data_IF_682575104971
#
_entry.id   IF_682575104971
#
_cell.length_a   1.000
_cell.length_b   1.000
_cell.length_c   1.000
_cell.angle_alpha   90.00
_cell.angle_beta   90.00
_cell.angle_gamma   90.00
#
_symmetry.space_group_name_H-M   'P 1'
#
loop_
_entity.id
_entity.type
_entity.pdbx_description
1 polymer ?
#
# COMPACT_ATOMS: atom_id res chain seq x y z
N UNK A 1 -7.83 10.81 9.50
CA UNK A 1 -7.59 11.38 10.63
C UNK A 1 -6.62 11.55 11.64
N UNK A 2 -6.63 12.41 12.49
CA UNK A 2 -5.17 12.55 13.46
C UNK A 2 -5.64 11.15 14.19
N UNK A 3 -4.09 10.11 14.44
CA UNK A 3 -4.40 8.94 15.67
C UNK A 3 -3.52 9.68 17.04
N UNK A 4 -2.71 9.94 16.79
CA UNK A 4 -2.05 10.61 17.96
C UNK A 4 -1.14 12.64 17.66
N UNK A 5 -1.12 13.22 18.19
CA UNK A 5 -0.04 14.38 17.77
C UNK A 5 0.91 14.27 16.83
N UNK A 6 0.95 14.88 15.55
CA UNK A 6 1.74 14.90 14.39
C UNK A 6 1.68 13.39 13.97
N UNK A 7 0.81 12.12 14.37
CA UNK A 7 0.49 10.95 13.24
C UNK A 7 -0.61 11.04 13.16
N UNK A 8 -1.16 10.66 11.97
CA UNK A 8 -2.41 10.59 11.05
C UNK A 8 -2.57 8.99 10.23
N UNK A 9 -3.57 8.55 10.44
CA UNK A 9 -4.38 7.44 9.40
C UNK A 9 -4.97 7.54 8.09
N UNK A 10 -4.39 6.66 7.54
CA UNK A 10 -5.27 6.58 5.87
C UNK A 10 -5.39 5.33 5.86
N UNK A 11 -6.83 5.19 5.98
CA UNK A 11 -7.39 3.61 5.80
C UNK A 11 -7.28 3.61 4.61
N UNK A 12 -6.90 2.46 4.14
CA UNK A 12 -6.71 1.98 2.32
C UNK A 12 -7.68 1.03 2.25
N UNK A 13 -8.87 1.50 1.77
CA UNK A 13 -9.93 0.12 1.33
C UNK A 13 -9.89 -0.29 0.28
N UNK A 14 -10.30 -1.80 0.13
CA UNK A 14 -10.14 -2.40 -1.22
C UNK A 14 -11.13 -1.47 -2.45
N UNK A 15 -10.53 -1.52 -3.50
CA UNK A 15 -11.30 -1.05 -4.72
C UNK A 15 -11.77 -1.93 -6.02
N UNK A 16 -12.83 -2.48 -6.38
CA UNK A 16 -13.15 -3.11 -7.48
C UNK A 16 -13.19 -2.31 -9.16
N UNK A 17 -13.97 -0.93 -9.24
CA UNK A 17 -13.87 -0.35 -10.32
C UNK A 17 -12.40 -0.30 -11.29
N UNK A 18 -13.04 -0.05 -12.67
CA UNK A 18 -12.13 -0.02 -13.33
C UNK A 18 -12.78 0.95 -14.54
N UNK A 19 -13.64 2.26 -14.30
CA UNK A 19 -13.71 3.22 -14.95
C UNK A 19 -12.58 4.56 -14.37
N UNK A 20 -12.16 4.95 -14.91
CA UNK A 20 -11.26 6.19 -15.28
C UNK A 20 -11.56 7.21 -13.80
N UNK A 21 -13.12 7.54 -14.20
CA UNK A 21 -13.85 8.57 -13.50
C UNK A 21 -13.85 8.10 -11.62
N UNK A 22 -14.20 6.79 -11.64
CA UNK A 22 -14.27 6.20 -10.22
C UNK A 22 -13.01 5.63 -9.75
N UNK A 23 -11.94 5.33 -10.69
CA UNK A 23 -10.52 5.25 -9.87
C UNK A 23 -9.90 7.11 -9.86
N UNK A 24 -10.05 7.49 -10.21
CA UNK A 24 -9.64 9.26 -10.30
C UNK A 24 -10.72 9.94 -8.87
N UNK A 25 -11.77 9.28 -8.77
CA UNK A 25 -12.27 9.67 -7.35
C UNK A 25 -11.81 8.68 -6.43
N UNK A 26 -11.46 7.77 -6.47
CA UNK A 26 -10.79 6.71 -5.41
C UNK A 26 -9.89 7.19 -4.55
N UNK A 27 -8.53 7.44 -5.79
CA UNK A 27 -7.45 8.13 -5.40
C UNK A 27 -7.65 9.52 -4.80
N UNK A 28 -8.47 10.46 -5.31
CA UNK A 28 -8.68 11.68 -4.64
C UNK A 28 -8.93 11.58 -3.04
N UNK A 29 -9.63 10.09 -3.36
CA UNK A 29 -10.05 10.05 -1.31
C UNK A 29 -9.54 9.78 -0.93
N UNK A 30 -7.85 10.04 -1.07
CA UNK A 30 -6.70 9.36 -0.63
C UNK A 30 -6.08 10.28 -0.19
N UNK A 31 -6.00 11.12 -1.45
CA UNK A 31 -5.12 12.23 -1.16
C UNK A 31 -5.58 13.68 -0.64
N UNK A 32 -6.74 13.95 -0.56
CA UNK A 32 -7.63 14.37 -0.07
C UNK A 32 -7.57 14.41 1.90
N UNK A 33 -7.61 12.86 2.43
CA UNK A 33 -7.26 12.51 3.25
C UNK A 33 -5.72 13.13 3.88
N UNK A 34 -4.88 12.73 2.97
CA UNK A 34 -3.54 13.26 3.21
C UNK A 34 -3.29 14.59 3.46
N UNK A 35 -4.34 15.75 2.12
CA UNK A 35 -3.80 17.05 2.64
C UNK A 35 -4.83 17.34 3.51
N UNK A 36 -5.66 16.99 4.58
CA UNK A 36 -6.45 17.02 5.64
C UNK A 36 -5.57 16.65 6.72
N UNK A 37 -4.89 15.66 6.62
CA UNK A 37 -3.63 15.59 7.64
C UNK A 37 -2.70 16.33 7.94
N UNK A 38 -2.23 16.43 6.54
CA UNK A 38 -1.14 17.96 6.81
C UNK A 38 -1.37 19.30 7.46
N UNK A 39 -2.74 19.36 6.80
CA UNK A 39 -3.53 20.73 7.48
C UNK A 39 -3.62 20.55 9.18
N UNK A 40 -4.11 19.39 9.61
CA UNK A 40 -3.91 19.29 10.97
C UNK A 40 -2.62 18.61 11.23
N UNK A 41 -1.18 18.64 10.63
CA UNK A 41 -0.19 18.90 11.75
C UNK A 41 0.79 17.64 11.33
N UNK A 42 -0.50 16.51 11.01
CA UNK A 42 1.08 15.56 10.39
C UNK A 42 2.29 15.10 10.05
N UNK A 43 2.76 14.60 10.56
CA UNK A 43 4.37 14.52 9.91
C UNK A 43 4.83 13.39 9.67
N UNK A 44 4.20 12.19 10.57
CA UNK A 44 3.96 10.49 10.30
C UNK A 44 2.62 9.69 9.64
N UNK A 45 2.93 8.81 9.47
CA UNK A 45 1.44 8.42 8.70
C UNK A 45 1.62 6.82 9.02
N UNK A 46 0.19 6.18 9.35
CA UNK A 46 -0.58 4.85 9.70
C UNK A 46 -0.79 4.82 8.11
N UNK A 47 -0.26 3.75 7.57
CA UNK A 47 -0.98 3.43 6.08
C UNK A 47 -1.86 1.78 6.46
N UNK A 48 -3.10 2.13 6.84
CA UNK A 48 -4.02 1.21 7.63
C UNK A 48 -4.39 -0.04 5.93
N UNK A 49 -3.77 -1.44 6.19
CA UNK A 49 -4.22 -1.89 4.88
C UNK A 49 -4.97 -3.31 5.67
N UNK A 50 -5.20 -3.33 6.60
CA UNK A 50 -5.44 -4.44 7.53
C UNK A 50 -7.19 -5.23 7.37
N UNK A 51 -7.91 -4.35 6.76
CA UNK A 51 -9.14 -5.15 6.00
C UNK A 51 -8.97 -4.87 4.03
N UNK A 52 -8.36 -4.46 3.77
CA UNK A 52 -7.94 -4.09 1.88
C UNK A 52 -7.75 -5.70 1.86
N UNK A 53 -9.01 -6.30 0.64
CA UNK A 53 -8.78 -7.61 0.21
C UNK A 53 -8.85 -7.51 -1.48
N UNK A 54 -8.13 -6.50 -1.72
CA UNK A 54 -7.17 -6.34 -3.02
C UNK A 54 -8.30 -5.40 -3.64
N UNK A 55 -8.24 -5.73 -4.96
CA UNK A 55 -9.13 -5.63 -6.52
C UNK A 55 -7.98 -4.64 -7.48
N UNK A 56 -8.48 -3.60 -7.27
CA UNK A 56 -7.86 -2.85 -8.39
C UNK A 56 -6.61 -1.98 -7.91
N UNK A 57 -5.16 -2.23 -7.92
CA UNK A 57 -3.91 -1.65 -7.03
C UNK A 57 -3.91 -0.11 -7.73
N UNK A 58 -4.65 -0.05 -8.89
CA UNK A 58 -3.79 1.57 -9.88
C UNK A 58 -4.22 2.62 -8.91
N UNK A 59 -5.47 2.83 -8.43
CA UNK A 59 -5.81 4.20 -7.51
C UNK A 59 -5.62 4.41 -6.19
N UNK A 60 -5.29 2.45 -5.67
CA UNK A 60 -4.51 3.01 -4.58
C UNK A 60 -3.33 3.54 -4.00
N UNK A 61 -2.45 2.91 -6.01
CA UNK A 61 -1.21 3.60 -5.66
C UNK A 61 -1.25 4.81 -6.30
N UNK A 62 -2.10 5.46 -6.89
CA UNK A 62 -1.85 6.62 -7.67
C UNK A 62 -2.30 7.86 -6.39
N UNK A 63 -3.25 7.61 -5.79
CA UNK A 63 -3.69 8.25 -4.58
C UNK A 63 -2.45 8.20 -3.34
N UNK A 64 -1.57 7.08 -2.93
CA UNK A 64 -0.70 6.96 -1.96
C UNK A 64 0.33 7.52 -2.71
N UNK A 65 0.99 7.62 -3.96
CA UNK A 65 2.05 8.29 -4.62
C UNK A 65 2.68 9.36 -3.53
N UNK A 66 2.20 10.66 -3.30
CA UNK A 66 2.81 11.50 -2.33
C UNK A 66 3.41 10.81 -1.48
N UNK A 67 3.33 9.48 -0.54
CA UNK A 67 4.36 8.71 0.18
C UNK A 67 5.28 7.79 -0.32
N UNK A 68 4.28 7.32 -1.45
CA UNK A 68 5.46 6.06 -2.02
C UNK A 68 7.16 6.54 -2.89
N UNK A 69 6.74 7.75 -3.81
CA UNK A 69 7.26 8.48 -4.33
C UNK A 69 6.58 8.18 -5.74
N UNK A 70 7.11 8.55 -7.14
CA UNK A 70 6.82 8.36 -8.48
C UNK A 70 7.28 7.21 -9.25
N UNK A 71 8.33 7.06 -9.21
CA UNK A 71 9.08 5.68 -9.73
C UNK A 71 9.75 4.92 -8.67
N UNK A 72 10.04 3.85 -9.32
CA UNK A 72 10.43 2.24 -8.62
C UNK A 72 9.52 2.06 -7.51
N UNK A 73 8.57 2.14 -7.74
CA UNK A 73 7.72 1.42 -6.36
C UNK A 73 7.45 -0.30 -6.16
N UNK A 74 7.67 -0.58 -7.29
CA UNK A 74 7.53 -2.32 -7.24
C UNK A 74 7.34 -2.64 -9.25
N UNK A 75 7.42 -3.74 -9.24
CA UNK A 75 7.35 -3.99 -10.43
C UNK A 75 6.69 -5.93 -10.88
N UNK A 76 5.83 -6.22 -11.63
CA UNK A 76 5.69 -7.84 -11.79
C UNK A 76 6.67 -8.19 -12.59
N UNK A 77 7.34 -9.31 -12.07
CA UNK A 77 8.32 -10.03 -12.55
C UNK A 77 7.62 -11.90 -13.15
N UNK A 78 7.62 -12.17 -13.82
CA UNK A 78 7.51 -13.05 -14.62
C UNK A 78 8.13 -13.93 -14.84
N UNK A 79 7.38 -15.65 -15.15
CA UNK A 79 8.20 -16.81 -15.08
C UNK A 79 9.74 -17.14 -15.80
N UNK A 80 9.08 -16.05 -17.64
CA UNK A 80 10.65 -16.04 -18.50
C UNK A 80 11.79 -15.30 -17.75
N UNK A 81 11.97 -14.51 -16.79
CA UNK A 81 12.42 -13.63 -16.19
C UNK A 81 12.36 -12.04 -16.75
N UNK A 82 10.82 -11.97 -17.32
CA UNK A 82 10.74 -10.63 -17.87
C UNK A 82 10.28 -10.21 -16.57
N UNK A 83 10.39 -8.16 -16.65
CA UNK A 83 9.59 -7.73 -16.02
C UNK A 83 8.58 -6.87 -16.51
N UNK A 84 7.73 -5.90 -15.72
CA UNK A 84 7.07 -4.92 -16.23
C UNK A 84 6.73 -3.93 -14.57
N UNK A 85 7.53 -2.76 -14.96
CA UNK A 85 7.46 -1.69 -13.74
C UNK A 85 6.28 -1.24 -13.38
N UNK A 86 5.93 -1.07 -12.07
CA UNK A 86 4.77 -0.59 -11.78
C UNK A 86 4.58 0.98 -12.15
N UNK A 87 3.30 1.69 -12.65
CA UNK A 87 3.72 3.04 -13.45
C UNK A 87 1.99 3.61 -12.89
N UNK A 88 2.28 4.80 -12.70
CA UNK A 88 0.85 5.74 -11.91
C UNK A 88 0.40 6.01 -12.85
N UNK A 89 -0.75 5.94 -13.26
CA UNK A 89 -1.73 6.74 -14.03
C UNK A 89 -1.38 8.42 -13.79
N UNK A 90 -1.13 9.19 -14.59
CA UNK A 90 -1.84 10.55 -15.00
C UNK A 90 -2.91 10.85 -14.93
N UNK A 91 -3.69 10.60 -14.01
CA UNK A 91 -5.32 11.35 -14.04
C UNK A 91 -5.14 12.31 -13.56
N UNK A 92 -6.48 13.13 -14.87
CA UNK A 92 -6.38 14.58 -14.72
C UNK A 92 -7.52 14.68 -13.74
N UNK A 93 -7.29 15.79 -13.17
CA UNK A 93 -8.31 16.65 -12.23
C UNK A 93 -7.34 15.66 -10.50
N UNK A 94 -6.58 15.24 -10.70
CA UNK A 94 -5.97 14.53 -9.29
C UNK A 94 -5.73 15.42 -8.44
N UNK A 95 -6.36 15.45 -7.02
CA UNK A 95 -5.57 16.41 -6.33
C UNK A 95 -3.95 16.63 -5.67
N UNK A 96 -3.14 17.70 -6.17
CA UNK A 96 -2.36 17.83 -5.28
C UNK A 96 -1.55 18.02 -4.26
N UNK A 97 -0.97 16.84 -3.85
CA UNK A 97 -0.40 16.83 -2.19
C UNK A 97 0.86 16.90 -2.27
N UNK A 98 1.97 18.06 -2.09
CA UNK A 98 3.41 17.97 -1.64
C UNK A 98 4.51 16.14 -1.61
N UNK A 99 4.77 16.32 -2.10
CA UNK A 99 5.85 15.23 -2.12
C UNK A 99 6.22 14.56 -0.55
N UNK A 100 5.72 13.61 -0.01
CA UNK A 100 6.16 12.75 1.59
C UNK A 100 6.78 12.11 1.44
N UNK A 101 8.25 11.76 0.42
CA UNK A 101 8.97 10.45 0.41
C UNK A 101 9.51 10.32 1.90
N UNK A 102 10.15 11.69 2.35
CA UNK A 102 11.28 11.38 3.61
C UNK A 102 10.49 11.18 4.43
N UNK A 103 8.96 11.30 5.02
CA UNK A 103 8.51 11.08 6.25
C UNK A 103 8.09 9.92 6.71
N UNK A 104 8.32 9.40 8.17
CA UNK A 104 8.11 7.92 8.62
C UNK A 104 6.86 7.69 8.26
N UNK A 105 6.50 6.74 7.87
CA UNK A 105 5.25 5.36 7.38
C UNK A 105 5.28 4.31 8.35
N UNK A 106 3.88 3.62 9.06
CA UNK A 106 3.93 2.36 9.59
C UNK A 106 2.92 1.91 8.36
N UNK A 107 3.02 0.63 8.21
CA UNK A 107 1.93 0.16 7.30
C UNK A 107 1.60 -1.34 7.97
N UNK A 108 0.17 -1.27 8.22
CA UNK A 108 -0.52 -2.17 9.10
C UNK A 108 -1.19 -2.85 8.00
N UNK A 109 -0.91 -4.40 8.58
CA UNK A 109 -1.51 -5.52 7.92
C UNK A 109 -1.83 -6.05 8.69
N UNK A 110 -3.00 -7.56 7.99
CA UNK A 110 -3.61 -8.82 8.53
C UNK A 110 -3.67 -9.56 7.58
N UNK A 111 -4.02 -10.43 8.10
CA UNK A 111 -4.70 -12.10 7.35
C UNK A 111 -5.51 -11.96 6.55
N UNK A 112 -6.44 -10.51 6.86
CA UNK A 112 -7.09 -10.50 5.05
C UNK A 112 -6.71 -9.17 4.51
N UNK A 113 -5.75 -8.92 4.09
CA UNK A 113 -4.68 -7.98 3.26
C UNK A 113 -4.16 -9.30 2.30
N UNK A 114 -4.96 -8.83 1.03
CA UNK A 114 -4.86 -9.78 0.06
C UNK A 114 -4.85 -8.78 -1.30
N UNK A 115 -3.85 -10.04 -2.40
CA UNK A 115 -3.90 -9.30 -3.87
C UNK A 115 -3.37 -8.25 -4.29
N UNK A 116 -4.06 -6.95 -4.20
CA UNK A 116 -3.69 -5.60 -4.90
C UNK A 116 -3.41 -4.99 -3.14
N UNK A 117 -4.25 -5.49 -2.57
CA UNK A 117 -3.71 -4.89 -0.96
C UNK A 117 -2.16 -5.37 -0.74
N UNK A 118 -2.03 -6.14 -1.00
CA UNK A 118 -0.25 -6.65 -0.83
C UNK A 118 0.37 -6.01 -1.78
N UNK A 119 -0.06 -5.88 -3.05
CA UNK A 119 0.87 -5.12 -3.94
C UNK A 119 1.35 -3.58 -3.34
N UNK A 120 0.01 -2.64 -2.60
CA UNK A 120 0.18 -1.78 -1.64
C UNK A 120 1.18 -1.94 -0.78
N UNK A 121 1.16 -3.13 -0.46
CA UNK A 121 2.30 -3.37 1.00
C UNK A 121 3.88 -3.23 0.37
N UNK A 122 3.52 -4.12 -0.50
CA UNK A 122 5.23 -4.39 -1.35
C UNK A 122 5.61 -3.19 -1.77
N UNK A 123 4.41 -1.92 -2.50
CA UNK A 123 5.36 -0.58 -2.96
C UNK A 123 5.69 0.14 -1.50
N UNK A 124 5.41 -0.03 -0.53
CA UNK A 124 6.17 0.31 0.76
C UNK A 124 7.70 -0.35 1.22
N UNK A 125 7.97 -1.71 0.50
CA UNK A 125 8.79 -2.47 0.83
C UNK A 125 10.19 -1.70 0.45
N UNK A 126 11.31 -1.46 1.19
CA UNK A 126 12.65 -1.01 0.78
C UNK A 126 12.44 1.21 0.54
N UNK A 127 11.44 1.47 1.31
CA UNK A 127 10.94 3.04 1.59
C UNK A 127 12.12 3.72 2.33
N UNK A 128 12.25 4.34 2.79
CA UNK A 128 13.37 4.57 3.50
C UNK A 128 12.34 5.38 5.01
N UNK A 129 12.53 5.35 5.78
CA UNK A 129 11.75 5.27 7.17
C UNK A 129 10.28 4.89 7.00
N UNK A 130 10.44 3.48 6.62
CA UNK A 130 8.95 2.62 6.34
C UNK A 130 9.33 1.35 7.56
N UNK A 131 8.09 0.88 8.28
CA UNK A 131 8.10 -0.04 9.01
C UNK A 131 6.52 -0.88 8.77
N UNK A 132 6.68 -2.14 8.78
CA UNK A 132 4.97 -2.79 8.42
C UNK A 132 4.79 -3.32 10.05
N UNK A 133 4.06 -3.83 10.49
CA UNK A 133 3.74 -3.91 11.85
C UNK A 133 1.88 -5.05 11.07
N UNK A 134 1.49 -5.76 12.12
CA UNK A 134 0.49 -6.78 12.32
C UNK A 134 0.95 -7.73 12.14
N UNK A 135 -0.31 -8.71 11.27
CA UNK A 135 -0.04 -10.15 10.95
C UNK A 135 0.52 -10.15 9.68
N UNK A 136 0.35 -11.56 9.04
CA UNK A 136 0.63 -12.07 7.93
C UNK A 136 -0.29 -11.66 6.97
N UNK A 137 0.15 -11.58 5.83
CA UNK A 137 -1.15 -11.22 4.53
C UNK A 137 -1.38 -12.95 4.34
N UNK A 138 -2.89 -12.42 3.31
CA UNK A 138 -2.94 -13.64 2.76
C UNK A 138 -2.27 -14.72 2.05
N UNK A 139 -1.55 -14.29 1.27
CA UNK A 139 -0.88 -14.93 0.32
C UNK A 139 -0.85 -14.73 -0.91
N UNK A 140 -1.27 -13.51 -1.32
CA UNK A 140 -1.84 -13.76 -2.87
C UNK A 140 -0.87 -12.83 -3.33
N UNK A 141 0.21 -12.36 -3.00
CA UNK A 141 1.07 -11.30 -3.47
C UNK A 141 1.45 -11.77 -5.47
N UNK A 142 0.79 -11.79 -5.74
CA UNK A 142 0.60 -12.31 -7.61
C UNK A 142 -0.27 -11.60 -8.23
N UNK A 143 0.07 -11.13 -9.65
CA UNK A 143 -0.82 -11.12 -10.53
C UNK A 143 -0.92 -12.07 -11.37
N UNK A 144 -2.86 -11.98 -11.88
CA UNK A 144 -3.27 -12.79 -12.31
C UNK A 144 -3.56 -11.89 -13.90
N UNK A 145 -3.49 -13.00 -14.81
CA UNK A 145 -4.05 -12.72 -16.76
C UNK A 145 -5.50 -12.84 -16.61
N UNK A 146 -6.45 -12.52 -17.16
CA UNK A 146 -7.79 -12.87 -17.73
C UNK A 146 -7.78 -13.10 -19.09
N UNK A 147 -8.02 -14.61 -19.38
CA UNK A 147 -8.44 -15.26 -20.60
C UNK A 147 -9.82 -15.68 -20.97
N UNK A 148 -10.30 -14.84 -21.73
CA UNK A 148 -11.63 -15.21 -22.06
C UNK A 148 -11.77 -16.06 -23.15
N UNK A 149 -12.55 -17.62 -23.07
CA UNK A 149 -12.41 -18.66 -23.62
C UNK A 149 -14.09 -18.17 -24.35
N UNK A 150 -13.99 -19.27 -25.50
CA UNK A 150 -15.01 -19.08 -26.65
C UNK A 150 -16.52 -19.09 -25.94
N UNK A 151 -16.53 -20.09 -24.76
CA UNK A 151 -17.65 -20.03 -24.58
C UNK A 151 -18.32 -18.88 -23.61
N UNK A 152 -17.31 -17.53 -23.51
CA UNK A 152 -17.50 -16.38 -22.88
C UNK A 152 -17.51 -16.37 -21.32
N UNK A 153 -16.72 -17.70 -20.97
CA UNK A 153 -16.23 -17.69 -19.49
C UNK A 153 -14.91 -17.06 -19.55
N UNK A 154 -14.27 -16.89 -17.89
CA UNK A 154 -13.17 -16.03 -17.95
C UNK A 154 -12.25 -16.96 -16.86
N UNK A 155 -10.91 -17.67 -17.68
CA UNK A 155 -10.03 -18.09 -16.81
C UNK A 155 -9.15 -17.05 -16.19
N UNK A 156 -8.53 -17.06 -15.36
CA UNK A 156 -7.34 -16.39 -14.32
C UNK A 156 -6.68 -16.90 -14.04
N UNK A 157 -5.25 -16.81 -14.81
CA UNK A 157 -3.86 -17.38 -14.22
C UNK A 157 -3.25 -16.51 -13.72
N UNK A 158 -2.55 -16.99 -12.93
CA UNK A 158 -1.46 -16.68 -11.86
C UNK A 158 -0.03 -16.82 -13.21
N UNK A 159 -0.07 -15.35 -13.54
CA UNK A 159 1.51 -14.88 -14.67
C UNK A 159 2.49 -14.18 -13.87
N UNK A 160 2.24 -13.59 -12.30
CA UNK A 160 3.90 -12.93 -12.23
C UNK A 160 3.52 -12.90 -10.75
N UNK A 161 4.87 -12.79 -10.16
CA UNK A 161 4.38 -12.28 -8.66
C UNK A 161 5.23 -11.28 -8.69
N UNK A 162 4.90 -9.96 -7.47
CA UNK A 162 5.36 -8.79 -7.05
C UNK A 162 7.24 -9.06 -6.78
N UNK A 163 7.34 -7.71 -7.16
CA UNK A 163 8.54 -7.49 -6.72
C UNK A 163 8.60 -5.98 -6.19
N UNK A 164 9.29 -5.90 -5.38
CA UNK A 164 9.51 -4.44 -4.74
C UNK A 164 10.94 -3.82 -5.10
N UNK A 165 11.35 -2.59 -4.70
CA UNK A 165 12.16 -1.66 -5.22
C UNK A 165 13.37 -1.83 -5.02
N UNK A 166 13.17 -2.74 -3.96
CA UNK A 166 15.08 -3.52 -4.00
C UNK A 166 15.42 -4.74 -4.69
N UNK A 167 14.24 -5.62 -5.49
CA UNK A 167 14.17 -6.21 -6.07
C UNK A 167 14.25 -8.11 -5.29
N UNK A 168 13.50 -7.88 -4.17
CA UNK A 168 12.70 -8.69 -3.56
C UNK A 168 11.30 -9.06 -4.33
N UNK A 169 11.17 -10.58 -3.93
CA UNK A 169 10.27 -11.44 -4.89
C UNK A 169 9.33 -11.54 -3.99
N UNK A 170 8.36 -11.51 -4.02
CA UNK A 170 6.87 -11.79 -3.39
C UNK A 170 5.79 -12.96 -4.25
N UNK A 171 5.47 -13.89 -3.64
CA UNK A 171 4.32 -15.13 -4.24
C UNK A 171 3.56 -15.91 -3.38
N UNK A 172 3.72 -15.35 -2.09
CA UNK A 172 3.01 -16.05 -0.90
C UNK A 172 2.84 -14.95 0.20
N UNK A 173 2.50 -15.31 1.54
CA UNK A 173 2.50 -13.99 2.63
C UNK A 173 3.58 -13.31 2.75
N UNK A 174 3.17 -12.03 3.21
CA UNK A 174 4.21 -10.91 3.61
C UNK A 174 4.18 -11.11 4.84
N UNK A 175 5.03 -11.33 5.82
CA UNK A 175 5.38 -10.90 6.71
C UNK A 175 5.56 -9.41 7.24
N UNK A 176 5.04 -9.21 8.40
CA UNK A 176 5.54 -7.75 8.72
C UNK A 176 6.41 -7.77 9.54
N UNK A 177 7.46 -6.78 9.48
CA UNK A 177 8.53 -6.74 10.17
C UNK A 177 8.70 -6.09 11.81
N UNK A 178 7.59 -6.13 12.44
CA UNK A 178 6.77 -6.38 13.58
C UNK A 178 5.41 -7.12 13.44
N UNK A 179 5.51 -8.48 13.84
CA UNK A 179 4.54 -9.14 14.29
C UNK A 179 4.23 -8.48 15.76
N UNK A 180 2.39 -8.04 15.61
CA UNK A 180 1.77 -8.48 17.06
C UNK A 180 1.30 -9.32 17.17
N UNK A 181 1.64 -9.57 18.33
CA UNK A 181 0.95 -10.47 19.04
C UNK A 181 -0.51 -9.94 19.66
N UNK A 182 -1.71 -10.96 19.22
CA UNK A 182 -2.98 -10.26 19.74
C UNK A 182 -4.23 -10.29 18.32
N UNK A 183 -5.51 -10.47 18.97
CA UNK A 183 -6.37 -10.30 18.20
C UNK A 183 -7.01 -9.01 18.34
N UNK A 184 -6.84 -7.90 16.79
CA UNK A 184 -6.94 -6.95 16.58
C UNK A 184 -6.33 -5.94 16.08
N UNK A 185 -7.07 -5.11 15.43
CA UNK A 185 -5.92 -3.92 14.67
C UNK A 185 -5.34 -2.70 15.46
N UNK A 186 -6.03 -3.31 16.80
CA UNK A 186 -5.81 -2.23 17.91
C UNK A 186 -4.17 -2.22 18.35
N UNK A 187 -3.74 -3.49 18.59
CA UNK A 187 -2.19 -3.65 19.49
C UNK A 187 -1.34 -3.11 17.69
N UNK A 188 -1.91 -3.52 16.60
CA UNK A 188 -0.99 -2.97 15.73
C UNK A 188 -0.77 -1.24 15.40
N UNK A 189 -1.83 -1.15 15.80
CA UNK A 189 -1.78 0.82 15.76
C UNK A 189 -0.79 1.18 17.14
N UNK A 190 -1.24 0.63 18.28
CA UNK A 190 -0.21 0.83 18.82
C UNK A 190 1.37 0.79 18.56
N UNK A 191 1.41 -0.59 18.75
CA UNK A 191 3.07 -0.89 17.83
C UNK A 191 3.47 0.28 17.44
N UNK A 192 2.41 0.52 15.71
CA UNK A 192 3.00 1.69 14.92
C UNK A 192 3.27 3.00 15.74
N UNK A 193 2.17 3.16 16.29
CA UNK A 193 2.12 4.95 16.80
C UNK A 193 3.58 5.02 17.62
N UNK A 194 4.06 3.66 18.44
CA UNK A 194 5.41 4.27 19.52
C UNK A 194 6.23 4.12 18.79
N UNK A 195 6.18 3.75 17.60
CA UNK A 195 7.56 3.56 16.55
C UNK A 195 7.67 4.69 15.97
N UNK A 196 6.39 5.15 15.19
CA UNK A 196 6.71 6.52 14.67
C UNK A 196 6.09 8.15 15.43
N UNK A 197 6.18 7.81 16.95
CA UNK A 197 6.43 8.86 18.33
C UNK A 197 8.09 8.77 18.22
N UNK A 198 8.06 7.53 18.11
CA UNK A 198 10.55 7.54 18.36
C UNK A 198 10.80 8.18 16.95
N UNK A 199 10.51 7.77 15.75
CA UNK A 199 10.52 8.54 14.37
C UNK A 199 10.87 10.30 14.51
N UNK A 200 9.43 10.59 15.11
CA UNK A 200 9.22 11.99 15.13
C UNK A 200 10.07 12.92 16.03
N UNK A 201 10.85 11.86 17.29
CA UNK A 201 12.06 12.82 17.89
C UNK A 201 13.61 12.04 17.67
N UNK A 202 13.48 11.83 16.00
CA UNK A 202 14.83 11.51 15.67
C UNK A 202 15.21 9.97 16.24
N UNK A 203 14.43 9.17 16.76
CA UNK A 203 15.33 7.62 16.96
C UNK A 203 14.66 6.76 16.31
N UNK A 204 14.44 6.89 15.07
CA UNK A 204 14.26 6.04 14.23
C UNK A 204 14.94 5.04 14.34
N UNK A 205 14.74 3.49 14.47
CA UNK A 205 15.86 2.83 14.17
C UNK A 205 15.45 1.78 13.12
N UNK A 206 16.19 1.57 11.67
CA UNK A 206 16.08 0.85 10.81
C UNK A 206 15.66 -0.90 11.34
#
# INVERSE_FOLDING_TARGET
RMFRPGIAVIHVPMFRGTDDELERVFANSIREALAKGLEAGARAWIVDLSGNRGGNMWPMLDGLSPLLGTEGVGRFRYRDGSSSAWTFKSLEGIVEVRDLGNVPVAVVTSGRTASSGEAVAVAFRGRPLTRSFGGATSGYSTSNTTYKLADGSRLYLTTAVFEDRNGNRYGSKLVPDHVTQGVGAEASFGAAGDWLDACLRGECHE
#
